data_IF_305218516199
#
_entry.id   IF_305218516199
#
_cell.length_a   1.000
_cell.length_b   1.000
_cell.length_c   1.000
_cell.angle_alpha   90.00
_cell.angle_beta   90.00
_cell.angle_gamma   90.00
#
_symmetry.space_group_name_H-M   'P 1'
#
loop_
_entity.id
_entity.type
_entity.pdbx_description
1 polymer ?
#
# COMPACT_ATOMS: atom_id res chain seq x y z
N UNK A 1 15.83 10.37 9.25
CA UNK A 1 16.82 11.35 8.22
C UNK A 1 17.82 10.61 8.90
N UNK A 2 18.79 10.48 7.61
CA UNK A 2 20.42 10.73 8.32
C UNK A 2 21.21 11.90 7.92
N UNK A 3 21.72 12.40 8.94
CA UNK A 3 22.69 13.51 8.50
C UNK A 3 24.58 13.02 8.94
N UNK A 4 25.03 13.64 8.33
CA UNK A 4 26.28 13.89 7.96
C UNK A 4 27.31 15.17 8.14
N UNK A 5 27.84 15.06 9.22
CA UNK A 5 28.49 16.86 9.83
C UNK A 5 29.95 16.64 9.64
N UNK A 6 30.50 17.77 8.87
CA UNK A 6 31.90 17.63 8.71
C UNK A 6 32.40 19.34 9.93
N UNK A 7 33.46 19.42 10.41
CA UNK A 7 33.66 20.81 11.25
C UNK A 7 35.21 21.21 10.62
N UNK A 8 35.51 21.99 10.53
CA UNK A 8 36.74 22.33 10.39
C UNK A 8 37.38 22.88 12.05
N UNK A 9 38.70 23.01 12.17
CA UNK A 9 39.34 23.61 13.23
C UNK A 9 39.32 24.65 13.20
N UNK A 10 40.27 25.62 14.82
CA UNK A 10 40.11 26.76 14.84
C UNK A 10 40.93 27.48 13.80
N UNK A 11 41.22 28.59 13.31
CA UNK A 11 40.38 29.65 13.94
C UNK A 11 38.66 30.07 13.09
N UNK A 12 38.40 28.98 11.98
CA UNK A 12 37.27 29.17 11.40
C UNK A 12 36.23 28.36 11.52
N UNK A 13 36.01 27.40 12.37
CA UNK A 13 35.33 26.46 13.20
C UNK A 13 34.21 26.63 12.10
N UNK A 14 34.56 26.50 10.74
CA UNK A 14 33.06 25.79 9.61
C UNK A 14 32.42 25.26 9.78
N UNK A 15 31.50 24.70 9.32
CA UNK A 15 30.79 23.38 9.12
C UNK A 15 29.81 23.27 8.00
N UNK A 16 29.97 21.94 7.35
CA UNK A 16 29.45 21.76 6.83
C UNK A 16 28.38 20.34 7.13
N UNK A 17 27.12 20.54 6.38
CA UNK A 17 26.08 19.31 6.47
C UNK A 17 25.34 18.94 5.12
N UNK A 18 25.34 17.89 5.34
CA UNK A 18 24.52 16.77 4.43
C UNK A 18 23.02 15.93 5.28
N UNK A 19 22.25 16.03 4.62
CA UNK A 19 20.86 15.31 4.74
C UNK A 19 20.71 14.24 3.96
N UNK A 20 19.86 12.94 4.45
CA UNK A 20 19.12 12.28 3.62
C UNK A 20 17.88 11.46 4.43
N UNK A 21 16.86 11.33 3.62
CA UNK A 21 15.98 10.47 4.00
C UNK A 21 16.05 9.10 4.15
N UNK A 22 15.51 8.43 5.04
CA UNK A 22 16.09 6.57 4.93
C UNK A 22 14.43 6.49 4.88
N UNK A 23 14.05 5.71 3.77
CA UNK A 23 12.88 5.17 3.43
C UNK A 23 13.05 3.35 3.94
N UNK A 24 11.85 3.12 5.31
CA UNK A 24 11.70 2.31 5.98
C UNK A 24 10.33 0.94 4.92
N UNK A 25 10.87 0.13 4.49
CA UNK A 25 9.96 -0.60 4.03
C UNK A 25 9.15 -1.80 4.72
N UNK A 26 8.03 -1.95 5.32
CA UNK A 26 7.51 -3.07 5.69
C UNK A 26 6.79 -3.96 4.70
N UNK A 27 6.91 -4.84 4.62
CA UNK A 27 5.99 -5.97 3.55
C UNK A 27 5.00 -6.26 4.08
N UNK A 28 3.65 -6.91 3.65
CA UNK A 28 2.71 -7.51 4.42
C UNK A 28 3.27 -8.70 4.57
N UNK A 29 3.00 -9.18 6.17
CA UNK A 29 3.35 -10.84 6.48
C UNK A 29 3.06 -11.62 5.71
N UNK A 30 1.50 -11.57 5.23
CA UNK A 30 0.49 -12.43 4.32
C UNK A 30 0.06 -11.83 3.54
N UNK A 31 -0.74 -12.47 2.19
CA UNK A 31 -1.04 -11.82 1.14
C UNK A 31 -2.91 -11.13 2.10
N UNK A 32 -3.60 -10.65 0.72
CA UNK A 32 -4.78 -9.86 1.53
C UNK A 32 -5.82 -11.08 1.48
N UNK A 33 -6.71 -10.83 2.50
CA UNK A 33 -7.88 -11.67 2.50
C UNK A 33 -9.16 -11.30 2.00
N UNK A 34 -9.93 -11.81 1.35
CA UNK A 34 -11.49 -11.48 1.50
C UNK A 34 -12.39 -11.77 2.86
N UNK A 35 -12.99 -10.65 3.20
CA UNK A 35 -13.90 -10.95 3.84
C UNK A 35 -15.37 -10.49 3.71
N UNK A 36 -16.64 -11.31 4.16
CA UNK A 36 -17.88 -11.21 3.30
C UNK A 36 -18.24 -11.91 2.39
N UNK A 37 -19.10 -11.18 1.27
CA UNK A 37 -19.64 -12.53 0.31
C UNK A 37 -20.72 -13.21 0.80
N UNK A 38 -21.40 -14.01 -0.10
CA UNK A 38 -22.21 -14.95 0.00
C UNK A 38 -21.38 -16.49 -0.25
N UNK A 39 -21.75 -17.72 0.04
CA UNK A 39 -21.09 -18.89 -0.25
C UNK A 39 -21.53 -19.42 -1.76
N UNK A 40 -23.06 -18.60 -1.96
CA UNK A 40 -23.48 -18.68 -3.74
C UNK A 40 -24.16 -18.05 -3.76
N UNK A 41 -24.46 -17.42 -5.23
CA UNK A 41 -24.21 -16.24 -5.63
C UNK A 41 -25.66 -16.89 -7.30
N UNK A 42 -26.65 -16.24 -7.11
CA UNK A 42 -27.26 -16.25 -8.58
C UNK A 42 -27.11 -15.04 -9.58
N UNK A 43 -27.40 -15.23 -10.75
CA UNK A 43 -27.14 -14.67 -12.18
C UNK A 43 -28.17 -13.43 -11.30
N UNK A 44 -26.83 -11.97 -11.99
CA UNK A 44 -28.01 -10.86 -11.58
C UNK A 44 -27.91 -10.83 -10.10
N UNK A 45 -27.11 -11.16 -9.11
CA UNK A 45 -26.42 -10.76 -7.94
C UNK A 45 -25.34 -9.75 -8.04
N UNK A 46 -25.60 -8.58 -6.47
CA UNK A 46 -24.77 -7.90 -6.86
C UNK A 46 -23.55 -8.97 -5.54
N UNK A 47 -22.60 -9.25 -5.78
CA UNK A 47 -20.84 -9.39 -4.99
C UNK A 47 -20.46 -8.37 -4.27
N UNK A 48 -20.65 -8.11 -3.07
CA UNK A 48 -19.89 -7.25 -1.99
C UNK A 48 -19.12 -8.07 -1.07
N UNK A 49 -17.86 -7.94 -1.34
CA UNK A 49 -16.89 -8.13 -0.95
C UNK A 49 -15.98 -7.42 -0.44
N UNK A 50 -14.77 -7.57 1.34
CA UNK A 50 -13.99 -6.87 1.53
C UNK A 50 -12.61 -7.50 1.37
N UNK A 51 -11.40 -6.67 0.88
CA UNK A 51 -10.35 -7.25 0.46
C UNK A 51 -9.65 -6.51 1.33
N UNK A 52 -8.79 -6.89 2.32
CA UNK A 52 -8.11 -6.31 3.26
C UNK A 52 -6.27 -7.09 3.64
N UNK A 53 -5.57 -6.13 3.08
CA UNK A 53 -4.29 -6.49 3.16
C UNK A 53 -3.42 -6.13 4.42
N UNK A 54 -2.86 -6.85 5.54
CA UNK A 54 -2.15 -7.13 5.96
C UNK A 54 -1.05 -5.57 6.38
N UNK A 55 -0.53 -5.34 7.84
CA UNK A 55 -0.26 -4.36 7.80
C UNK A 55 1.19 -4.01 7.09
N UNK A 56 1.45 -2.32 6.23
CA UNK A 56 2.70 -2.57 5.29
C UNK A 56 3.03 -1.35 5.53
N UNK A 57 4.37 -0.75 4.99
CA UNK A 57 4.56 0.46 4.87
C UNK A 57 5.80 0.89 3.53
N UNK A 58 4.99 1.29 2.66
CA UNK A 58 4.09 2.28 2.70
C UNK A 58 2.94 1.10 2.74
N UNK A 59 1.89 1.89 2.53
CA UNK A 59 0.61 0.77 2.12
C UNK A 59 -0.19 0.51 0.91
N UNK A 60 -0.04 -1.09 1.08
CA UNK A 60 -0.03 -1.94 -0.17
C UNK A 60 -1.31 -1.62 -1.06
N UNK A 61 -1.24 -1.72 -2.03
CA UNK A 61 -1.99 -1.54 -3.07
C UNK A 61 -2.66 -3.03 -3.99
N UNK A 62 -3.89 -2.46 -3.19
CA UNK A 62 -4.97 -3.75 -3.68
C UNK A 62 -5.12 -4.01 -4.83
N UNK A 63 -5.79 -4.83 -5.79
CA UNK A 63 -6.06 -5.12 -7.06
C UNK A 63 -7.08 -6.27 -7.06
N UNK A 64 -8.07 -6.25 -7.73
CA UNK A 64 -9.35 -7.18 -7.76
C UNK A 64 -9.13 -8.27 -9.50
N UNK A 65 -9.31 -9.53 -8.87
CA UNK A 65 -9.23 -10.28 -10.49
C UNK A 65 -10.15 -11.32 -10.61
N UNK A 66 -10.78 -11.41 -11.21
CA UNK A 66 -12.31 -12.06 -11.69
C UNK A 66 -11.67 -13.39 -12.47
N UNK A 67 -11.69 -14.40 -12.44
CA UNK A 67 -10.66 -15.73 -13.31
C UNK A 67 -9.20 -15.25 -13.90
N UNK A 68 -8.73 -14.50 -13.12
CA UNK A 68 -7.68 -14.46 -13.45
C UNK A 68 -7.59 -12.75 -14.59
N UNK A 69 -8.27 -12.08 -14.60
CA UNK A 69 -8.90 -10.81 -15.68
C UNK A 69 -8.84 -10.00 -14.46
N UNK A 70 -7.92 -8.55 -14.81
CA UNK A 70 -7.68 -7.71 -13.94
C UNK A 70 -8.93 -6.92 -13.97
N UNK A 71 -9.95 -6.67 -12.90
CA UNK A 71 -10.75 -5.39 -13.35
C UNK A 71 -10.26 -4.29 -12.27
N UNK A 72 -11.11 -3.24 -13.50
CA UNK A 72 -10.86 -1.70 -12.41
C UNK A 72 -12.00 -1.40 -12.14
N UNK A 73 -11.91 -1.58 -10.28
CA UNK A 73 -12.74 -0.72 -9.95
C UNK A 73 -12.77 0.87 -10.08
N UNK A 74 -14.52 1.23 -10.44
CA UNK A 74 -14.50 2.41 -11.14
C UNK A 74 -15.04 3.18 -9.34
N UNK A 75 -14.27 3.72 -8.84
CA UNK A 75 -14.60 4.23 -7.33
C UNK A 75 -15.65 5.53 -7.44
N UNK A 76 -16.56 4.88 -7.80
CA UNK A 76 -17.56 5.95 -7.58
C UNK A 76 -19.02 4.91 -8.36
N UNK A 77 -19.51 4.23 -7.90
CA UNK A 77 -20.78 3.45 -8.48
C UNK A 77 -20.38 2.40 -9.45
N UNK A 78 -20.57 1.57 -9.24
CA UNK A 78 -20.94 0.61 -10.60
C UNK A 78 -20.95 -1.04 -9.29
N UNK A 79 -22.36 -1.42 -9.96
CA UNK A 79 -22.90 -2.69 -9.40
C UNK A 79 -22.04 -3.69 -9.75
N UNK A 80 -21.58 -4.85 -9.66
CA UNK A 80 -21.14 -5.90 -10.54
C UNK A 80 -22.28 -6.49 -10.06
N UNK A 81 -22.93 -7.37 -11.23
CA UNK A 81 -23.78 -8.61 -11.57
C UNK A 81 -23.01 -9.41 -12.11
N UNK A 82 -23.19 -10.64 -11.54
CA UNK A 82 -22.60 -12.07 -11.79
C UNK A 82 -23.57 -12.19 -13.17
#
# INVERSE_FOLDING_TARGET
>A
MYRCEISAEAPSFDTAEAEKEMKVFVLPSEGPTLTGGNQEYRIGDTVVVNCTSAKSKPAATLRWYINDELIFIQMDNKTFDI
#
